data_IF_615043936640
#
_entry.id   IF_615043936640
#
_cell.length_a   1.000
_cell.length_b   1.000
_cell.length_c   1.000
_cell.angle_alpha   90.00
_cell.angle_beta   90.00
_cell.angle_gamma   90.00
#
_symmetry.space_group_name_H-M   'P 1'
#
loop_
_entity.id
_entity.type
_entity.pdbx_description
1 polymer ?
#
# COMPACT_ATOMS: atom_id res chain seq x y z
N UNK A 1 -36.79 -30.42 -48.15
CA UNK A 1 -36.87 -29.36 -46.69
C UNK A 1 -35.76 -28.38 -47.01
N UNK A 2 -36.47 -27.16 -46.68
CA UNK A 2 -35.36 -25.94 -46.49
C UNK A 2 -35.52 -25.44 -45.46
N UNK A 3 -33.98 -26.13 -44.55
CA UNK A 3 -34.13 -25.52 -43.25
C UNK A 3 -33.88 -24.23 -43.03
N UNK A 4 -34.65 -23.12 -42.25
CA UNK A 4 -34.37 -22.10 -41.48
C UNK A 4 -33.64 -22.55 -40.36
N UNK A 5 -32.39 -21.58 -40.27
CA UNK A 5 -31.24 -21.50 -39.37
C UNK A 5 -31.26 -19.74 -38.57
N UNK A 6 -31.49 -19.68 -37.58
CA UNK A 6 -31.48 -18.19 -36.71
C UNK A 6 -30.29 -18.23 -35.68
N UNK A 7 -29.22 -17.32 -36.66
CA UNK A 7 -28.30 -17.05 -35.60
C UNK A 7 -28.72 -16.11 -34.14
N UNK A 8 -28.52 -16.98 -33.03
CA UNK A 8 -28.60 -16.15 -31.43
C UNK A 8 -27.65 -15.63 -31.15
N UNK A 9 -27.27 -14.26 -30.81
CA UNK A 9 -25.92 -13.70 -30.30
C UNK A 9 -25.92 -14.30 -29.04
N UNK A 10 -25.38 -14.78 -28.20
CA UNK A 10 -25.66 -14.91 -27.04
C UNK A 10 -24.56 -13.66 -26.38
N UNK A 11 -24.94 -12.76 -25.84
CA UNK A 11 -24.30 -11.92 -24.76
C UNK A 11 -23.66 -12.96 -24.08
N UNK A 12 -22.35 -12.58 -23.48
CA UNK A 12 -21.29 -13.27 -22.85
C UNK A 12 -20.76 -11.97 -21.39
N UNK A 13 -21.56 -12.18 -20.22
CA UNK A 13 -21.28 -11.15 -19.55
C UNK A 13 -19.82 -11.11 -19.11
N UNK A 14 -19.27 -10.07 -18.98
CA UNK A 14 -17.83 -10.26 -18.35
C UNK A 14 -17.69 -9.63 -17.12
N UNK A 15 -17.15 -9.98 -16.28
CA UNK A 15 -16.95 -10.11 -14.95
C UNK A 15 -15.44 -10.03 -14.76
N UNK A 16 -15.36 -8.42 -14.02
CA UNK A 16 -13.68 -8.34 -13.65
C UNK A 16 -13.78 -8.17 -12.12
N UNK A 17 -12.76 -9.17 -11.88
CA UNK A 17 -12.32 -9.53 -10.84
C UNK A 17 -11.32 -9.18 -10.48
N UNK A 18 -11.33 -7.81 -9.32
CA UNK A 18 -9.77 -7.15 -8.71
C UNK A 18 -10.16 -7.87 -7.30
N UNK A 19 -8.55 -8.53 -6.65
CA UNK A 19 -8.85 -8.32 -5.34
C UNK A 19 -7.39 -7.69 -4.02
N UNK A 20 -7.62 -7.51 -3.68
CA UNK A 20 -7.20 -6.99 -2.37
C UNK A 20 -7.35 -6.95 -0.68
N UNK A 21 -6.37 -6.05 0.02
CA UNK A 21 -6.58 -5.66 1.29
C UNK A 21 -7.42 -4.22 1.55
N UNK A 22 -6.95 -3.58 0.84
CA UNK A 22 -7.74 -1.87 0.86
C UNK A 22 -7.63 -1.98 2.00
N UNK A 23 -6.84 -1.60 2.58
CA UNK A 23 -6.61 -1.23 4.33
C UNK A 23 -5.79 -0.16 4.15
N UNK A 24 -5.80 1.21 4.52
CA UNK A 24 -7.36 1.55 4.29
C UNK A 24 -7.60 2.07 2.94
N UNK A 25 -8.53 2.06 2.63
CA UNK A 25 -9.18 2.45 1.00
C UNK A 25 -8.48 4.31 1.41
N UNK A 26 -8.59 4.47 -0.28
CA UNK A 26 -7.68 5.86 -0.32
C UNK A 26 -7.79 6.44 -2.27
N UNK A 27 -7.49 7.34 -2.67
CA UNK A 27 -7.44 7.82 -4.02
C UNK A 27 -6.99 6.60 -4.96
N UNK A 28 -5.58 6.02 -4.76
CA UNK A 28 -5.20 5.00 -6.05
C UNK A 28 -5.91 3.91 -5.53
N UNK A 29 -7.18 3.54 -5.02
CA UNK A 29 -7.95 2.41 -5.47
C UNK A 29 -9.31 2.73 -5.66
N UNK A 30 -9.70 3.95 -5.55
CA UNK A 30 -10.76 4.55 -6.56
C UNK A 30 -10.18 4.48 -8.22
N UNK A 31 -9.13 4.57 -8.11
CA UNK A 31 -8.60 4.85 -9.88
C UNK A 31 -8.41 3.51 -10.14
N UNK A 32 -8.06 2.79 -9.81
CA UNK A 32 -7.89 1.41 -9.93
C UNK A 32 -9.03 0.61 -9.83
N UNK A 33 -9.72 1.22 -9.35
CA UNK A 33 -11.72 0.88 -9.43
C UNK A 33 -12.04 0.95 -10.73
N UNK A 34 -11.86 2.58 -10.98
CA UNK A 34 -12.67 3.10 -12.07
C UNK A 34 -11.84 2.21 -13.46
N UNK A 35 -10.35 2.42 -13.39
CA UNK A 35 -9.70 1.62 -14.81
C UNK A 35 -10.25 0.56 -14.65
N UNK A 36 -10.06 -0.64 -13.93
CA UNK A 36 -10.83 -1.94 -13.92
C UNK A 36 -12.54 -1.71 -14.79
N UNK A 37 -13.01 -1.62 -14.12
CA UNK A 37 -14.68 -1.31 -14.08
C UNK A 37 -14.93 -1.29 -15.81
N UNK A 38 -13.70 -0.64 -16.17
CA UNK A 38 -13.80 -0.17 -17.60
C UNK A 38 -13.72 -1.71 -18.73
N UNK A 39 -12.99 -2.70 -18.33
CA UNK A 39 -12.67 -3.67 -18.96
C UNK A 39 -13.48 -5.04 -18.96
N UNK A 40 -15.18 -4.69 -18.38
CA UNK A 40 -16.11 -5.62 -18.72
C UNK A 40 -17.50 -4.99 -18.04
N UNK A 41 -18.50 -5.82 -17.96
CA UNK A 41 -19.91 -5.64 -17.70
C UNK A 41 -20.18 -4.69 -16.43
N UNK A 42 -19.07 -5.33 -15.31
CA UNK A 42 -19.37 -5.64 -14.24
C UNK A 42 -18.19 -5.47 -13.41
N UNK A 43 -17.98 -5.30 -12.09
CA UNK A 43 -16.78 -5.11 -11.17
C UNK A 43 -16.94 -5.91 -10.07
N UNK A 44 -16.45 -7.27 -9.57
CA UNK A 44 -16.61 -7.32 -8.85
C UNK A 44 -15.07 -7.02 -7.63
N UNK A 45 -15.02 -7.26 -6.46
CA UNK A 45 -14.27 -6.79 -5.06
C UNK A 45 -13.87 -7.79 -4.51
N UNK A 46 -12.93 -8.35 -4.63
CA UNK A 46 -12.31 -9.72 -3.58
C UNK A 46 -11.46 -8.92 -2.57
N UNK A 47 -12.10 -9.17 -1.52
CA UNK A 47 -11.70 -8.51 0.02
C UNK A 47 -10.69 -9.60 0.50
N UNK A 48 -9.48 -9.80 0.96
CA UNK A 48 -9.00 -10.43 1.97
C UNK A 48 -9.29 -10.13 3.61
N UNK A 49 -8.84 -11.06 3.85
CA UNK A 49 -9.56 -11.49 5.55
C UNK A 49 -8.47 -10.44 6.27
N UNK A 50 -8.82 -9.83 7.35
CA UNK A 50 -8.29 -9.24 8.67
C UNK A 50 -6.56 -10.30 8.98
N UNK A 51 -7.03 -11.89 9.17
CA UNK A 51 -6.31 -12.57 9.49
C UNK A 51 -4.96 -12.33 8.04
N UNK A 52 -5.25 -12.32 6.78
CA UNK A 52 -4.66 -11.88 5.48
C UNK A 52 -3.39 -10.81 6.10
N UNK A 53 -4.43 -9.89 5.81
CA UNK A 53 -3.57 -8.62 6.34
C UNK A 53 -2.48 -8.82 7.32
N UNK A 54 -2.96 -9.23 8.77
CA UNK A 54 -1.37 -9.50 9.67
C UNK A 54 -0.95 -9.87 9.06
N UNK A 55 -0.82 -11.37 8.38
CA UNK A 55 -0.02 -12.18 8.25
C UNK A 55 0.89 -11.30 7.19
N UNK A 56 0.59 -10.38 6.42
CA UNK A 56 1.20 -10.01 4.81
C UNK A 56 2.16 -9.21 5.06
N UNK A 57 1.01 -7.90 6.59
CA UNK A 57 1.33 -6.60 6.49
C UNK A 57 1.87 -6.37 8.01
N UNK A 58 1.37 -7.46 8.76
CA UNK A 58 1.87 -7.55 10.17
C UNK A 58 0.78 -6.75 11.36
N UNK A 59 -0.11 -5.68 10.15
CA UNK A 59 -1.45 -5.86 11.35
C UNK A 59 -2.63 -5.47 10.11
N UNK A 60 -3.78 -5.09 10.93
CA UNK A 60 -4.93 -4.57 10.18
C UNK A 60 -5.37 -3.17 10.74
N UNK A 61 -5.28 -2.83 10.00
CA UNK A 61 -6.06 -1.29 10.51
C UNK A 61 -7.47 -1.29 10.59
N UNK A 62 -8.04 -1.01 9.12
CA UNK A 62 -9.93 -1.60 9.77
C UNK A 62 -10.21 -2.82 9.16
N UNK A 63 -11.17 -3.18 10.00
CA UNK A 63 -11.78 -4.77 10.05
C UNK A 63 -12.61 -5.09 8.71
N UNK A 64 -12.48 -6.09 8.66
CA UNK A 64 -13.19 -7.03 7.43
C UNK A 64 -14.17 -6.10 7.03
N UNK A 65 -15.26 -6.10 8.08
CA UNK A 65 -16.63 -5.87 7.50
C UNK A 65 -16.78 -4.21 7.67
N UNK A 66 -15.85 -3.28 7.62
CA UNK A 66 -15.75 -1.72 7.58
C UNK A 66 -15.18 -1.77 6.00
N UNK A 67 -14.44 -2.56 5.64
CA UNK A 67 -13.54 -2.63 4.22
C UNK A 67 -14.77 -2.86 3.42
N UNK A 68 -15.72 -3.99 3.56
CA UNK A 68 -16.51 -4.84 2.61
C UNK A 68 -17.74 -3.38 2.85
N UNK A 69 -18.05 -2.81 4.34
CA UNK A 69 -19.37 -1.87 3.58
C UNK A 69 -18.80 -0.30 2.73
N UNK A 70 -17.41 0.40 3.09
CA UNK A 70 -17.48 1.07 2.20
C UNK A 70 -17.71 0.57 0.50
N UNK A 71 -16.38 -0.27 0.40
CA UNK A 71 -16.29 -0.23 -0.93
C UNK A 71 -17.70 -1.06 -1.70
N UNK A 72 -18.41 -1.42 -1.06
CA UNK A 72 -20.03 -1.74 -1.44
C UNK A 72 -20.53 -0.65 -1.98
N UNK A 73 -20.51 0.53 -1.30
CA UNK A 73 -21.05 1.99 -1.56
C UNK A 73 -20.36 2.52 -2.80
N UNK A 74 -19.00 2.42 -3.62
CA UNK A 74 -18.79 2.45 -4.43
C UNK A 74 -19.58 2.68 -5.55
N UNK A 75 -19.39 3.43 -6.31
CA UNK A 75 -20.31 3.74 -7.02
C UNK A 75 -19.57 2.78 -8.47
N UNK A 76 -18.58 2.72 -8.98
CA UNK A 76 -17.98 1.89 -9.94
C UNK A 76 -17.83 0.46 -9.23
N UNK A 77 -18.47 -0.08 -8.42
CA UNK A 77 -18.26 -1.53 -7.73
C UNK A 77 -19.52 -2.04 -7.94
N UNK A 78 -19.76 -3.10 -8.82
CA UNK A 78 -21.25 -3.73 -8.88
C UNK A 78 -21.34 -4.88 -7.72
N UNK A 79 -20.63 -5.53 -6.99
CA UNK A 79 -20.50 -6.65 -5.65
C UNK A 79 -19.06 -6.62 -5.44
N UNK A 80 -18.98 -7.06 -4.13
CA UNK A 80 -17.92 -7.39 -3.63
C UNK A 80 -18.60 -8.34 -2.86
N UNK A 81 -17.06 -9.36 -2.56
CA UNK A 81 -16.98 -11.19 -2.61
C UNK A 81 -15.76 -11.48 -1.38
N UNK A 82 -15.90 -12.27 -0.62
CA UNK A 82 -14.86 -12.42 0.19
C UNK A 82 -14.16 -13.75 -0.25
N UNK A 83 -12.60 -12.97 -0.03
CA UNK A 83 -11.55 -14.21 -0.80
C UNK A 83 -11.55 -15.07 0.37
N UNK A 84 -12.36 -16.25 0.20
CA UNK A 84 -12.30 -17.72 1.24
C UNK A 84 -10.76 -18.14 0.79
N UNK A 85 -10.31 -18.70 1.92
CA UNK A 85 -9.20 -19.65 1.15
C UNK A 85 -7.83 -18.99 1.37
N UNK A 86 -7.83 -17.73 1.02
CA UNK A 86 -6.29 -16.98 0.87
C UNK A 86 -5.14 -17.61 2.44
N UNK A 87 -5.59 -18.37 3.62
CA UNK A 87 -5.35 -18.20 4.56
C UNK A 87 -4.34 -19.51 4.52
N UNK A 88 -4.24 -20.14 3.42
CA UNK A 88 -2.76 -21.18 3.30
C UNK A 88 -1.89 -21.22 2.34
N UNK A 89 -2.20 -20.07 1.43
CA UNK A 89 -1.24 -19.79 0.35
C UNK A 89 -0.76 -18.44 -0.13
N UNK A 90 -1.52 -17.41 0.22
CA UNK A 90 -1.53 -16.14 -0.32
C UNK A 90 -2.01 -15.98 -1.46
N UNK A 91 -2.90 -17.20 -2.14
CA UNK A 91 -3.36 -16.65 -3.39
C UNK A 91 -4.72 -16.33 -2.86
N UNK A 92 -5.04 -15.66 -4.38
CA UNK A 92 -6.40 -15.01 -4.57
C UNK A 92 -6.93 -16.19 -5.73
N UNK A 93 -6.83 -17.66 -5.77
CA UNK A 93 -7.49 -18.44 -6.37
C UNK A 93 -8.52 -18.41 -6.28
N UNK A 94 -8.74 -18.53 -4.73
CA UNK A 94 -10.05 -18.59 -3.80
C UNK A 94 -11.19 -17.56 -4.62
N UNK A 95 -11.06 -16.27 -5.07
CA UNK A 95 -11.50 -15.68 -5.46
C UNK A 95 -12.15 -15.97 -6.75
N UNK A 96 -11.54 -16.48 -7.88
CA UNK A 96 -12.08 -16.97 -9.33
C UNK A 96 -13.17 -17.74 -9.16
N UNK A 97 -12.35 -18.78 -8.04
CA UNK A 97 -13.01 -20.38 -7.51
C UNK A 97 -14.52 -19.49 -7.11
N UNK A 98 -14.79 -18.64 -6.16
CA UNK A 98 -16.01 -17.99 -5.43
C UNK A 98 -17.01 -17.27 -6.46
N UNK A 99 -15.90 -16.87 -7.93
CA UNK A 99 -17.01 -15.99 -8.50
C UNK A 99 -17.65 -16.82 -9.59
N UNK A 100 -17.21 -17.71 -9.95
CA UNK A 100 -18.07 -18.69 -10.68
C UNK A 100 -18.83 -19.78 -9.62
N UNK A 101 -18.63 -19.86 -8.87
CA UNK A 101 -19.60 -20.88 -7.84
C UNK A 101 -21.04 -19.85 -7.11
N UNK A 102 -20.79 -18.27 -7.93
CA UNK A 102 -21.82 -17.26 -7.41
C UNK A 102 -22.47 -17.01 -8.91
N UNK A 103 -22.21 -17.41 -9.73
CA UNK A 103 -22.64 -17.47 -10.79
C UNK A 103 -21.59 -16.40 -11.93
N UNK A 104 -20.61 -16.43 -12.05
CA UNK A 104 -19.73 -15.58 -13.13
C UNK A 104 -19.39 -16.58 -14.30
N UNK A 105 -19.76 -16.15 -14.86
CA UNK A 105 -19.34 -16.98 -16.56
C UNK A 105 -17.87 -17.07 -17.43
N UNK A 106 -17.56 -15.75 -17.38
CA UNK A 106 -16.25 -14.79 -17.69
C UNK A 106 -15.88 -14.09 -17.08
N UNK A 107 -14.67 -14.69 -16.83
CA UNK A 107 -13.98 -13.47 -15.59
C UNK A 107 -12.73 -12.96 -15.75
N UNK A 108 -12.33 -11.51 -16.09
CA UNK A 108 -11.44 -10.95 -16.53
C UNK A 108 -10.89 -10.44 -14.82
N UNK A 109 -9.42 -11.48 -14.92
CA UNK A 109 -8.83 -11.10 -13.43
C UNK A 109 -7.90 -9.62 -13.59
N UNK A 110 -8.40 -8.76 -12.95
CA UNK A 110 -7.61 -7.55 -12.87
C UNK A 110 -6.65 -7.61 -11.55
N UNK A 111 -5.32 -6.98 -12.24
CA UNK A 111 -4.26 -6.78 -10.99
C UNK A 111 -3.79 -5.73 -11.53
N UNK A 112 -3.79 -4.63 -10.35
CA UNK A 112 -2.53 -3.22 -9.96
C UNK A 112 -1.26 -3.59 -10.12
N UNK A 113 -0.97 -3.03 -10.77
CA UNK A 113 1.16 -2.61 -10.58
C UNK A 113 2.03 -3.52 -10.81
N UNK A 114 2.96 -4.05 -10.48
CA UNK A 114 4.10 -4.28 -10.89
C UNK A 114 4.14 -6.37 -11.07
N UNK A 115 2.89 -6.60 -10.86
CA UNK A 115 2.32 -8.20 -10.83
C UNK A 115 2.61 -8.43 -12.65
N UNK A 116 3.55 -9.79 -12.59
CA UNK A 116 3.90 -10.15 -13.95
C UNK A 116 3.53 -11.77 -14.17
N UNK A 117 3.05 -12.33 -15.00
CA UNK A 117 2.84 -13.41 -15.36
C UNK A 117 3.64 -14.52 -15.07
N UNK A 118 4.85 -14.07 -14.42
CA UNK A 118 6.05 -14.90 -14.24
C UNK A 118 5.77 -15.38 -12.06
N UNK A 119 4.87 -13.82 -11.67
CA UNK A 119 4.85 -14.06 -10.10
C UNK A 119 3.14 -14.05 -9.75
N UNK A 120 2.30 -15.04 -10.18
CA UNK A 120 1.24 -15.03 -9.96
C UNK A 120 0.68 -16.62 -9.44
N UNK A 121 0.10 -17.07 -8.19
CA UNK A 121 -0.16 -18.18 -8.05
C UNK A 121 -1.09 -18.61 -9.17
N UNK A 122 -2.13 -18.08 -9.17
CA UNK A 122 -3.48 -17.94 -9.89
C UNK A 122 -3.58 -18.16 -11.11
N UNK A 123 -2.74 -17.87 -12.20
CA UNK A 123 -2.20 -18.65 -13.23
C UNK A 123 -1.67 -20.01 -13.62
N UNK A 124 -1.28 -20.78 -12.65
CA UNK A 124 -0.89 -22.05 -12.49
C UNK A 124 -2.46 -22.73 -12.28
N UNK A 125 -3.57 -22.36 -11.60
CA UNK A 125 -4.24 -22.66 -11.02
C UNK A 125 -5.72 -22.33 -12.86
N UNK A 126 -5.61 -21.42 -13.30
CA UNK A 126 -6.47 -20.62 -14.06
C UNK A 126 -5.79 -20.18 -15.01
N UNK A 127 -4.94 -20.24 -15.96
CA UNK A 127 -4.16 -19.57 -16.71
C UNK A 127 -4.40 -20.30 -18.17
N UNK A 128 -5.25 -21.97 -18.31
CA UNK A 128 -5.38 -22.36 -19.40
C UNK A 128 -7.53 -22.47 -19.54
N UNK A 129 -7.70 -21.72 -18.54
CA UNK A 129 -9.42 -21.44 -18.77
C UNK A 129 -9.86 -20.96 -19.77
N UNK A 130 -10.65 -21.03 -20.17
CA UNK A 130 -10.13 -20.17 -22.09
C UNK A 130 -12.33 -19.14 -21.26
N UNK A 131 -12.21 -19.54 -19.94
CA UNK A 131 -13.60 -18.61 -19.23
C UNK A 131 -12.58 -17.39 -18.24
N UNK A 132 -11.57 -17.55 -18.42
CA UNK A 132 -11.04 -16.65 -17.40
C UNK A 132 -9.45 -16.29 -18.49
N UNK A 133 -9.23 -14.48 -18.38
CA UNK A 133 -8.84 -13.55 -18.92
C UNK A 133 -8.21 -13.14 -17.69
N UNK A 134 -6.25 -12.88 -17.86
CA UNK A 134 -5.52 -11.71 -16.81
C UNK A 134 -5.30 -10.97 -17.27
N UNK A 135 -5.22 -9.60 -16.77
CA UNK A 135 -5.39 -8.05 -17.46
C UNK A 135 -3.99 -7.57 -15.84
N UNK A 136 -3.10 -7.17 -16.44
CA UNK A 136 -2.30 -6.46 -15.50
C UNK A 136 -1.71 -4.91 -15.74
N UNK A 137 -1.18 -4.51 -15.19
CA UNK A 137 -0.49 -3.23 -14.73
C UNK A 137 -2.06 -2.40 -14.90
N UNK A 138 -3.01 -2.50 -14.56
CA UNK A 138 -4.74 -1.78 -14.30
C UNK A 138 -4.52 -0.59 -13.18
N UNK A 139 -4.65 0.89 -13.94
CA UNK A 139 -4.48 1.73 -13.00
C UNK A 139 -3.65 2.47 -13.33
N UNK A 140 -2.54 2.42 -14.22
CA UNK A 140 -1.32 3.03 -14.44
C UNK A 140 -0.31 3.38 -13.39
N UNK A 141 0.66 3.70 -13.95
CA UNK A 141 1.58 4.25 -13.25
C UNK A 141 1.54 5.42 -12.05
N UNK A 142 0.19 5.57 -11.91
CA UNK A 142 -0.22 6.62 -10.38
C UNK A 142 -0.75 6.10 -9.34
N UNK A 143 0.67 5.08 -8.79
CA UNK A 143 1.39 4.50 -7.79
C UNK A 143 1.51 5.85 -6.60
N UNK A 144 0.84 6.91 -7.13
CA UNK A 144 0.55 8.51 -6.01
C UNK A 144 -0.19 7.93 -4.77
N UNK A 145 0.27 7.26 -4.13
CA UNK A 145 -0.08 7.29 -2.79
C UNK A 145 -0.23 5.56 -2.37
N UNK A 146 0.26 4.29 -1.79
CA UNK A 146 0.26 3.57 -1.25
C UNK A 146 -0.36 4.33 0.16
N UNK A 147 -1.05 3.22 0.70
CA UNK A 147 -2.18 3.10 1.92
C UNK A 147 -0.54 3.34 3.44
N UNK A 148 0.63 3.31 2.88
CA UNK A 148 1.62 3.21 4.04
C UNK A 148 1.65 4.77 3.94
N UNK A 149 1.86 5.36 3.05
CA UNK A 149 2.21 7.16 3.70
C UNK A 149 1.39 7.78 4.79
N UNK A 150 -0.28 6.94 4.14
CA UNK A 150 -1.30 7.78 5.39
C UNK A 150 -0.90 7.30 7.18
N UNK A 151 -0.78 5.57 6.62
CA UNK A 151 -0.86 5.16 7.91
C UNK A 151 1.03 5.64 9.11
N UNK A 152 1.72 5.65 8.19
CA UNK A 152 3.13 6.39 8.70
C UNK A 152 2.67 7.56 9.41
N UNK A 153 2.42 8.83 8.38
CA UNK A 153 2.14 9.71 9.02
C UNK A 153 0.99 9.79 10.27
N UNK A 154 -0.29 9.42 10.35
CA UNK A 154 -0.89 8.80 11.57
C UNK A 154 -0.08 8.23 12.68
N UNK A 155 0.30 7.21 12.42
CA UNK A 155 1.40 6.45 14.05
C UNK A 155 2.22 7.51 14.30
N UNK A 156 2.77 8.85 13.59
CA UNK A 156 3.96 9.43 13.73
C UNK A 156 3.87 11.03 13.12
N UNK A 157 2.99 11.58 13.69
CA UNK A 157 2.66 12.93 12.88
C UNK A 157 3.83 14.01 13.06
N UNK A 158 4.45 14.62 12.04
CA UNK A 158 4.94 15.43 11.56
C UNK A 158 4.82 17.04 12.43
N UNK A 159 5.69 17.39 13.32
CA UNK A 159 5.62 18.75 13.85
C UNK A 159 6.32 19.51 13.09
N UNK A 160 5.60 20.50 11.83
CA UNK A 160 6.24 21.52 11.10
C UNK A 160 6.69 23.05 11.83
N UNK A 161 8.22 23.29 11.45
CA UNK A 161 9.13 24.21 12.35
C UNK A 161 9.60 25.33 11.31
N UNK A 162 10.05 26.16 11.65
CA UNK A 162 10.24 27.61 10.66
C UNK A 162 11.35 26.43 9.87
N UNK A 163 12.04 25.58 9.97
CA UNK A 163 13.67 25.14 10.05
C UNK A 163 12.87 23.88 8.64
N UNK A 164 11.84 23.70 8.72
CA UNK A 164 11.66 22.08 8.21
C UNK A 164 10.40 21.42 9.48
N UNK A 165 10.74 19.98 9.32
CA UNK A 165 10.15 19.29 10.41
C UNK A 165 10.25 18.11 10.76
N UNK A 166 9.87 17.96 12.13
CA UNK A 166 10.43 16.54 12.92
C UNK A 166 8.81 15.49 13.28
N UNK A 167 9.54 14.36 13.15
CA UNK A 167 8.65 13.12 13.81
C UNK A 167 8.96 12.33 14.56
N UNK A 168 8.31 12.17 16.02
CA UNK A 168 8.91 10.82 16.96
C UNK A 168 8.60 9.65 16.27
N UNK A 169 9.71 8.51 16.15
CA UNK A 169 9.38 7.29 15.71
C UNK A 169 9.16 6.00 16.86
N UNK A 170 9.89 6.53 17.57
CA UNK A 170 9.66 5.83 19.31
C UNK A 170 9.97 6.52 20.27
N UNK A 171 9.38 6.83 21.25
CA UNK A 171 9.44 6.73 22.62
C UNK A 171 9.15 6.04 23.87
N UNK A 172 10.25 5.36 24.44
CA UNK A 172 9.88 4.48 25.99
C UNK A 172 10.72 5.13 26.85
N UNK A 173 10.78 4.61 28.30
CA UNK A 173 11.68 4.90 29.10
C UNK A 173 13.00 5.54 28.92
N UNK A 174 14.35 5.95 29.17
CA UNK A 174 15.64 6.05 28.34
C UNK A 174 15.69 6.40 27.28
N UNK A 175 14.70 6.50 25.91
CA UNK A 175 15.10 6.55 25.14
C UNK A 175 14.30 7.51 24.15
N UNK A 176 14.41 8.16 22.82
CA UNK A 176 13.37 8.48 22.36
C UNK A 176 14.43 9.08 21.14
N UNK A 177 13.63 8.35 19.66
CA UNK A 177 14.08 8.41 18.46
C UNK A 177 13.40 9.61 17.87
N UNK A 178 14.00 9.99 16.82
CA UNK A 178 13.26 11.01 16.02
C UNK A 178 13.86 11.24 14.38
N UNK A 179 12.74 11.25 13.45
CA UNK A 179 13.13 11.78 12.30
C UNK A 179 13.14 13.48 11.89
N UNK A 180 14.13 13.75 11.78
CA UNK A 180 13.99 15.67 10.92
C UNK A 180 14.47 15.77 9.96
N UNK A 181 13.83 16.31 9.14
CA UNK A 181 14.49 17.16 8.28
C UNK A 181 14.15 18.31 8.29
N UNK A 182 15.58 19.18 8.10
CA UNK A 182 15.94 20.32 7.85
C UNK A 182 16.12 20.69 6.60
N UNK A 183 15.66 21.88 6.00
CA UNK A 183 15.22 22.23 4.99
C UNK A 183 16.24 23.03 4.50
N UNK A 184 17.01 22.91 3.21
CA UNK A 184 18.59 23.48 3.06
C UNK A 184 18.43 25.23 3.40
N UNK A 185 19.95 25.37 3.83
CA UNK A 185 19.76 26.96 4.52
C UNK A 185 19.45 27.62 5.98
N UNK A 186 18.23 26.13 6.61
CA UNK A 186 17.99 26.51 7.54
C UNK A 186 18.84 25.64 8.71
N UNK A 187 18.40 25.62 10.41
CA UNK A 187 19.34 25.27 11.15
C UNK A 187 18.31 25.10 12.45
N UNK A 188 18.79 24.20 12.66
CA UNK A 188 18.39 24.10 14.65
C UNK A 188 18.94 24.85 15.40
N UNK A 189 17.84 25.59 16.89
CA UNK A 189 18.62 26.23 17.75
C UNK A 189 19.30 25.36 18.82
N UNK A 190 20.74 25.89 19.21
CA UNK A 190 21.28 25.14 19.99
C UNK A 190 21.11 24.77 21.24
N UNK A 191 21.27 23.29 21.43
CA UNK A 191 20.13 22.64 22.62
C UNK A 191 21.36 22.09 23.99
N UNK A 192 20.88 22.97 24.77
CA UNK A 192 21.66 21.97 26.26
C UNK A 192 21.25 20.96 26.65
N UNK A 193 21.71 19.99 27.47
CA UNK A 193 21.43 19.10 27.99
C UNK A 193 22.48 18.40 28.78
N UNK A 194 21.99 18.00 30.24
CA UNK A 194 23.10 17.37 31.31
C UNK A 194 23.31 15.76 30.82
N UNK A 195 22.07 15.11 30.88
CA UNK A 195 21.72 14.01 30.66
C UNK A 195 21.61 12.79 29.77
N UNK A 196 22.13 13.18 28.70
CA UNK A 196 21.25 12.89 27.28
C UNK A 196 22.24 12.60 26.44
N UNK A 197 22.93 11.12 26.13
CA UNK A 197 23.82 11.01 25.05
C UNK A 197 22.98 11.21 23.77
N UNK A 198 23.29 11.89 22.52
CA UNK A 198 23.12 12.14 21.42
C UNK A 198 23.16 11.62 20.57
N UNK A 199 22.72 10.55 19.55
CA UNK A 199 23.37 9.92 18.21
C UNK A 199 22.66 10.84 17.16
N UNK A 200 23.54 11.21 16.23
CA UNK A 200 23.02 11.73 14.96
C UNK A 200 23.48 10.84 13.84
N UNK A 201 22.23 10.63 12.57
CA UNK A 201 22.85 9.95 11.64
C UNK A 201 21.92 10.90 10.56
N UNK A 202 22.86 11.02 9.01
CA UNK A 202 22.17 11.67 7.63
C UNK A 202 21.87 10.72 7.22
N UNK A 203 20.71 10.48 6.46
CA UNK A 203 20.01 9.34 6.16
C UNK A 203 19.91 10.18 4.74
N UNK A 204 20.09 11.60 4.32
CA UNK A 204 19.91 11.97 3.35
C UNK A 204 20.55 13.70 2.99
N UNK A 205 21.81 13.69 1.95
CA UNK A 205 22.18 14.90 2.24
C UNK A 205 23.10 15.30 2.98
N UNK A 206 23.53 16.65 3.00
CA UNK A 206 24.56 16.90 3.74
C UNK A 206 24.27 17.87 5.27
N UNK A 207 25.13 18.33 6.31
CA UNK A 207 24.84 19.12 7.30
C UNK A 207 26.17 19.19 8.13
N UNK A 208 25.93 20.41 8.67
CA UNK A 208 27.21 20.15 9.91
C UNK A 208 26.42 20.83 11.12
N UNK A 209 27.30 19.93 11.94
CA UNK A 209 26.82 20.08 13.50
C UNK A 209 27.66 20.76 13.78
N UNK A 210 27.82 21.60 14.62
CA UNK A 210 27.74 22.60 15.61
C UNK A 210 27.71 22.05 16.97
N UNK A 211 28.64 21.63 17.86
CA UNK A 211 28.61 21.53 19.26
C UNK A 211 29.48 22.28 20.04
N UNK A 212 29.30 22.69 21.19
CA UNK A 212 30.01 23.47 22.27
C UNK A 212 30.14 23.19 23.57
N UNK A 213 31.46 22.83 23.97
CA UNK A 213 31.88 21.99 25.21
C UNK A 213 32.70 23.24 25.55
N UNK A 214 33.73 22.19 26.87
CA UNK A 214 34.48 23.22 27.72
C UNK A 214 35.97 23.43 26.93
N UNK A 215 36.14 22.93 25.60
CA UNK A 215 36.96 23.25 24.59
C UNK A 215 36.41 24.21 23.15
N UNK A 216 35.90 24.74 23.52
CA UNK A 216 34.66 25.72 22.88
C UNK A 216 33.77 25.22 21.67
N UNK A 217 33.80 25.90 20.81
CA UNK A 217 32.83 25.81 19.85
C UNK A 217 33.16 24.72 18.66
N UNK A 218 32.93 23.14 18.54
CA UNK A 218 33.61 22.25 17.43
C UNK A 218 32.97 22.46 16.19
N UNK A 219 32.80 22.22 15.20
CA UNK A 219 32.14 21.99 13.91
C UNK A 219 32.37 20.89 12.83
N UNK A 220 31.79 19.64 12.75
CA UNK A 220 31.95 18.73 11.89
C UNK A 220 30.94 18.59 10.68
N UNK A 221 31.55 18.41 9.38
CA UNK A 221 30.28 18.25 8.44
C UNK A 221 29.90 16.38 8.23
N UNK A 222 29.03 15.80 8.34
CA UNK A 222 28.49 14.91 8.05
C UNK A 222 27.71 14.86 6.87
N UNK A 223 27.86 13.52 5.83
CA UNK A 223 27.41 13.23 5.01
C UNK A 223 26.37 12.10 4.77
N UNK A 224 25.64 12.22 4.18
CA UNK A 224 24.69 11.04 3.53
C UNK A 224 25.59 9.29 3.82
N UNK A 225 24.54 9.04 4.82
CA UNK A 225 24.70 7.07 5.07
C UNK A 225 26.49 7.30 5.77
N UNK A 226 27.03 8.24 6.09
CA UNK A 226 28.42 8.02 6.88
C UNK A 226 28.13 7.59 8.54
N UNK A 227 29.33 7.44 9.10
CA UNK A 227 29.57 6.87 10.19
C UNK A 227 28.18 7.81 10.96
N UNK A 228 27.77 7.54 12.33
CA UNK A 228 26.85 8.53 12.73
C UNK A 228 28.41 9.45 13.76
N UNK A 229 27.50 10.51 14.08
CA UNK A 229 28.43 11.44 15.15
C UNK A 229 27.62 11.46 16.80
N UNK A 230 28.26 11.04 18.01
CA UNK A 230 27.77 11.17 18.90
C UNK A 230 28.29 12.37 20.08
N UNK A 231 27.50 12.67 20.93
CA UNK A 231 27.38 14.01 21.40
C UNK A 231 26.99 13.18 23.06
N UNK A 232 28.14 13.24 23.93
CA UNK A 232 27.75 12.36 24.83
C UNK A 232 27.97 13.72 26.18
N UNK A 233 27.14 13.46 27.07
CA UNK A 233 26.39 14.43 28.23
C UNK A 233 27.45 14.00 29.72
#
# INVERSE_FOLDING_TARGET
MVGKAAVINIYVNKIVLVTGGFDPIHSGHIEYFKAARKLGDELWVGINSDAWLIRKKGRAFMPFNERIEIIKNLKMVDKVIDVVNDDKNNDAGGAIFKAFSIGATNVIFANGGDRTKENIPEMKQWGNNPNVEFIFGVGGDNKKNSSSWILDEWKSPKTIRNWGWYRVLDNKPGYKVKELVIEPGKSLSMQRHFYRSEHWYVLKGTCIIKTEGAAGIQSLELEELSRGYCIDA
#
